data_IF_882627392702
#
_entry.id   IF_882627392702
#
_cell.length_a   1.000
_cell.length_b   1.000
_cell.length_c   1.000
_cell.angle_alpha   90.00
_cell.angle_beta   90.00
_cell.angle_gamma   90.00
#
_symmetry.space_group_name_H-M   'P 1'
#
loop_
_entity.id
_entity.type
_entity.pdbx_description
1 polymer ?
#
# COMPACT_ATOMS: atom_id res chain seq x y z
N UNK A 1 7.62 -3.13 -8.48
CA UNK A 1 6.56 -3.96 -9.19
C UNK A 1 5.96 -2.54 -10.44
N UNK A 2 5.70 -3.24 -11.07
CA UNK A 2 4.71 -2.55 -12.25
C UNK A 2 3.08 -2.31 -11.91
N UNK A 3 3.10 -1.02 -11.99
CA UNK A 3 1.90 -0.42 -12.16
C UNK A 3 0.84 -0.95 -13.36
N UNK A 4 -0.04 -1.08 -13.28
CA UNK A 4 -1.19 -0.89 -14.62
C UNK A 4 -2.20 -0.27 -14.65
N UNK A 5 -2.91 0.19 -15.88
CA UNK A 5 -4.43 0.95 -15.67
C UNK A 5 -5.40 -0.61 -15.22
N UNK A 6 -6.20 -0.05 -14.48
CA UNK A 6 -7.16 -0.96 -13.61
C UNK A 6 -8.58 -1.31 -14.20
N UNK A 7 -8.52 -0.12 -15.42
CA UNK A 7 -9.80 0.25 -16.30
C UNK A 7 -10.60 1.36 -15.52
N UNK A 8 -10.36 1.29 -13.87
CA UNK A 8 -11.35 2.60 -13.12
C UNK A 8 -10.37 3.61 -13.27
N UNK A 9 -10.83 4.74 -13.68
CA UNK A 9 -10.29 6.03 -13.62
C UNK A 9 -9.34 6.82 -12.14
N UNK A 10 -8.32 7.50 -13.02
CA UNK A 10 -7.78 7.51 -11.80
C UNK A 10 -7.08 6.34 -10.85
N UNK A 11 -7.11 5.20 -10.76
CA UNK A 11 -6.31 4.04 -9.90
C UNK A 11 -5.82 2.82 -11.24
N UNK A 12 -4.35 3.20 -10.46
CA UNK A 12 -3.82 1.47 -11.20
C UNK A 12 -4.02 0.72 -10.02
N UNK A 13 -3.10 -0.36 -10.51
CA UNK A 13 -3.14 -1.90 -10.11
C UNK A 13 -2.14 -2.63 -10.01
N UNK A 14 -1.26 -2.78 -8.92
CA UNK A 14 -0.13 -3.90 -9.10
C UNK A 14 0.21 -4.99 -8.37
N UNK A 15 1.49 -5.74 -8.65
CA UNK A 15 1.47 -6.83 -7.46
C UNK A 15 0.75 -8.02 -7.92
N UNK A 16 0.29 -9.42 -7.45
CA UNK A 16 -0.11 -10.92 -7.28
C UNK A 16 -1.47 -10.18 -6.97
N UNK A 17 -2.68 -11.15 -7.50
CA UNK A 17 -3.62 -11.52 -6.46
C UNK A 17 -3.73 -12.41 -5.48
N UNK A 18 -4.37 -11.79 -4.56
CA UNK A 18 -4.31 -12.61 -2.93
C UNK A 18 -5.75 -13.46 -2.41
N UNK A 19 -6.45 -14.25 -2.66
CA UNK A 19 -7.58 -15.08 -2.43
C UNK A 19 -7.85 -14.04 -0.56
N UNK A 20 -8.74 -13.31 -1.15
CA UNK A 20 -9.50 -13.11 0.25
C UNK A 20 -10.90 -13.31 0.69
N UNK A 21 -11.13 -13.36 1.81
CA UNK A 21 -12.22 -14.07 2.20
C UNK A 21 -13.15 -13.70 3.03
N UNK A 22 -12.84 -12.70 3.97
CA UNK A 22 -13.35 -11.53 4.82
C UNK A 22 -12.51 -10.17 4.98
N UNK A 23 -13.00 -9.00 4.90
CA UNK A 23 -12.93 -7.89 5.13
C UNK A 23 -13.03 -7.17 6.81
N UNK A 24 -12.66 -6.26 7.01
CA UNK A 24 -12.73 -5.27 8.45
C UNK A 24 -13.60 -4.00 7.97
N UNK A 25 -14.47 -4.22 7.76
CA UNK A 25 -15.43 -2.92 7.26
C UNK A 25 -15.63 -2.09 8.23
N UNK A 26 -16.00 -0.73 8.40
CA UNK A 26 -16.85 -0.15 8.88
C UNK A 26 -18.46 -0.11 8.22
N UNK A 27 -19.19 -0.21 9.83
CA UNK A 27 -20.60 -0.19 9.36
C UNK A 27 -21.24 1.04 9.67
N UNK A 28 -22.12 1.38 8.92
CA UNK A 28 -23.22 2.61 9.05
C UNK A 28 -23.25 3.77 10.39
N UNK A 29 -22.73 2.84 11.13
CA UNK A 29 -22.51 3.67 12.78
C UNK A 29 -20.86 3.53 12.67
N UNK A 30 -19.94 3.44 11.89
CA UNK A 30 -18.51 3.50 12.22
C UNK A 30 -17.83 2.30 12.67
N UNK A 31 -18.56 1.58 13.47
CA UNK A 31 -18.18 0.08 14.05
C UNK A 31 -17.01 -0.60 12.99
N UNK A 32 -16.12 -1.11 13.64
CA UNK A 32 -15.31 -1.94 12.41
C UNK A 32 -15.79 -3.47 12.60
N UNK A 33 -16.41 -4.09 11.76
CA UNK A 33 -16.96 -4.94 11.70
C UNK A 33 -16.47 -6.12 10.88
N UNK A 34 -16.53 -7.53 10.54
CA UNK A 34 -16.28 -8.22 10.17
C UNK A 34 -17.37 -8.95 9.32
N UNK A 35 -17.01 -8.89 7.42
CA UNK A 35 -17.90 -9.10 6.62
C UNK A 35 -17.17 -10.41 6.01
N UNK A 36 -18.11 -11.50 5.34
CA UNK A 36 -17.58 -11.98 4.32
C UNK A 36 -17.69 -11.85 3.15
N UNK A 37 -16.77 -12.26 2.17
CA UNK A 37 -16.21 -11.93 1.26
C UNK A 37 -16.47 -12.53 -0.01
N UNK A 38 -17.44 -12.79 -1.09
CA UNK A 38 -17.71 -14.00 -1.90
C UNK A 38 -17.71 -13.48 -3.39
N UNK A 39 -17.13 -14.77 -4.10
CA UNK A 39 -17.14 -14.12 -5.81
C UNK A 39 -18.58 -15.11 -6.06
N UNK A 40 -19.34 -13.71 -7.06
CA UNK A 40 -20.43 -14.59 -7.45
C UNK A 40 -20.02 -14.32 -9.17
N UNK A 41 -20.12 -15.84 -10.07
CA UNK A 41 -19.86 -16.20 -11.25
C UNK A 41 -21.10 -15.71 -11.95
N UNK A 42 -22.57 -16.13 -11.36
CA UNK A 42 -23.52 -15.57 -11.90
C UNK A 42 -24.98 -15.57 -10.99
N UNK A 43 -25.31 -14.32 -11.25
CA UNK A 43 -26.26 -13.96 -11.06
C UNK A 43 -27.98 -13.83 -10.82
N UNK A 44 -27.65 -15.58 -11.30
CA UNK A 44 -28.78 -16.36 -11.61
C UNK A 44 -28.88 -17.26 -10.82
N UNK A 45 -27.54 -17.71 -10.29
CA UNK A 45 -27.51 -19.02 -9.46
C UNK A 45 -28.31 -18.70 -8.45
N UNK A 46 -29.47 -19.84 -7.57
CA UNK A 46 -29.66 -20.14 -6.35
C UNK A 46 -29.40 -20.53 -5.40
N UNK A 47 -27.42 -21.42 -5.34
CA UNK A 47 -26.92 -21.37 -4.90
C UNK A 47 -25.55 -21.04 -4.55
N UNK A 48 -25.21 -20.52 -4.00
CA UNK A 48 -23.76 -19.64 -4.12
C UNK A 48 -22.89 -20.85 -3.75
N UNK A 49 -21.89 -21.17 -5.04
CA UNK A 49 -20.65 -21.62 -4.52
C UNK A 49 -19.49 -20.58 -4.22
N UNK A 50 -19.47 -21.43 -3.25
CA UNK A 50 -17.79 -20.48 -1.91
C UNK A 50 -16.75 -20.07 -2.89
N UNK A 51 -16.35 -19.35 -3.65
CA UNK A 51 -15.21 -18.98 -4.32
C UNK A 51 -14.78 -17.24 -3.58
N UNK A 52 -13.56 -17.45 -2.83
CA UNK A 52 -13.19 -16.10 -2.52
C UNK A 52 -13.06 -15.23 -3.73
N UNK A 53 -13.06 -13.91 -3.45
CA UNK A 53 -12.46 -12.78 -4.07
C UNK A 53 -11.18 -12.68 -3.99
N UNK A 54 -11.05 -11.94 -4.81
CA UNK A 54 -9.25 -11.69 -5.35
C UNK A 54 -9.11 -10.58 -4.63
N UNK A 55 -7.91 -10.35 -3.63
CA UNK A 55 -7.03 -8.63 -3.48
C UNK A 55 -6.29 -8.11 -4.15
N UNK A 56 -6.13 -6.63 -4.64
CA UNK A 56 -4.62 -6.69 -5.03
C UNK A 56 -4.47 -5.40 -4.85
N UNK A 57 -3.01 -5.03 -5.17
CA UNK A 57 -2.80 -3.45 -4.55
C UNK A 57 -3.84 -2.24 -5.71
N UNK A 58 -3.98 -1.28 -5.32
CA UNK A 58 -4.43 -0.44 -5.81
C UNK A 58 -3.94 0.94 -5.46
N UNK A 59 -3.02 1.84 -6.08
CA UNK A 59 -3.08 2.93 -6.49
C UNK A 59 -3.41 4.14 -6.74
N UNK A 60 -3.94 5.27 -5.99
CA UNK A 60 -4.59 6.28 -6.64
C UNK A 60 -3.58 7.18 -6.74
N UNK A 61 -4.67 8.40 -7.97
CA UNK A 61 -3.45 9.73 -8.52
C UNK A 61 -2.77 10.35 -7.54
N UNK A 62 -2.61 10.45 -6.52
CA UNK A 62 -2.09 10.80 -5.09
C UNK A 62 -1.28 10.02 -4.23
N UNK A 63 -0.83 8.67 -5.08
CA UNK A 63 0.10 7.69 -5.09
C UNK A 63 -0.53 7.21 -3.69
N UNK A 64 -1.25 6.68 -2.91
CA UNK A 64 -1.65 6.58 -1.80
C UNK A 64 -2.37 5.05 -2.08
N UNK A 65 -2.13 4.00 -1.42
CA UNK A 65 -1.91 2.70 -1.67
C UNK A 65 -3.04 1.59 -1.08
N UNK A 66 -4.01 1.40 -1.29
CA UNK A 66 -4.61 0.21 -0.63
C UNK A 66 -4.76 -0.74 -1.52
N UNK A 67 -5.98 -1.48 -1.42
CA UNK A 67 -6.38 -2.36 -1.68
C UNK A 67 -7.50 -2.43 -3.26
N UNK A 68 -7.78 -3.32 -4.01
CA UNK A 68 -9.07 -3.30 -4.58
C UNK A 68 -9.51 -4.92 -4.36
N UNK A 69 -10.49 -4.82 -4.16
CA UNK A 69 -10.95 -6.80 -4.08
C UNK A 69 -12.36 -6.60 -5.30
N UNK A 70 -12.24 -7.55 -6.02
CA UNK A 70 -12.73 -7.92 -6.79
C UNK A 70 -13.02 -9.30 -7.39
N UNK A 71 -14.07 -9.70 -7.98
CA UNK A 71 -14.30 -11.26 -8.26
C UNK A 71 -13.42 -12.13 -8.67
N UNK A 72 -12.73 -13.55 -8.48
CA UNK A 72 -11.90 -14.68 -9.33
C UNK A 72 -12.50 -14.43 -10.44
N UNK A 73 -10.74 -14.91 -11.17
CA UNK A 73 -10.91 -14.94 -12.59
C UNK A 73 -11.02 -13.88 -13.44
N UNK A 74 -11.73 -12.49 -13.06
CA UNK A 74 -11.89 -11.28 -13.94
C UNK A 74 -13.43 -10.94 -14.49
N UNK A 75 -13.71 -11.96 -13.82
CA UNK A 75 -15.49 -12.28 -14.69
C UNK A 75 -16.40 -12.07 -13.24
N UNK A 76 -16.22 -11.94 -12.07
CA UNK A 76 -17.16 -12.42 -11.07
C UNK A 76 -17.26 -10.79 -10.49
N UNK A 77 -18.66 -10.97 -10.05
CA UNK A 77 -19.10 -9.62 -9.18
C UNK A 77 -18.75 -10.18 -8.02
N UNK A 78 -18.67 -9.23 -6.85
CA UNK A 78 -18.60 -9.56 -5.22
C UNK A 78 -19.81 -9.33 -4.54
N UNK A 79 -19.80 -10.25 -3.68
CA UNK A 79 -21.03 -9.74 -2.35
C UNK A 79 -20.08 -9.61 -0.97
N UNK A 80 -20.23 -8.70 -0.02
CA UNK A 80 -19.80 -8.34 1.16
C UNK A 80 -21.16 -8.65 1.99
N UNK A 81 -20.76 -9.52 3.34
CA UNK A 81 -21.77 -9.72 4.09
C UNK A 81 -23.08 -10.46 3.25
N UNK A 82 -24.07 -10.45 4.19
CA UNK A 82 -25.42 -10.98 3.93
C UNK A 82 -26.06 -9.96 3.18
N UNK A 83 -25.87 -9.09 2.18
CA UNK A 83 -26.35 -8.28 1.50
C UNK A 83 -26.68 -8.81 0.46
N UNK A 84 -28.18 -8.22 -0.02
CA UNK A 84 -28.40 -8.74 -1.58
C UNK A 84 -27.41 -7.86 -2.36
N UNK A 85 -27.16 -7.00 -2.36
CA UNK A 85 -26.57 -6.32 -3.41
C UNK A 85 -24.95 -7.22 -3.90
N UNK A 86 -24.72 -7.16 -5.22
CA UNK A 86 -23.72 -7.43 -5.99
C UNK A 86 -22.69 -6.22 -6.30
N UNK A 87 -21.64 -5.88 -6.50
CA UNK A 87 -20.82 -5.07 -7.04
C UNK A 87 -19.23 -5.59 -7.36
N UNK A 88 -18.80 -4.17 -8.71
CA UNK A 88 -17.94 -5.43 -9.63
C UNK A 88 -17.00 -5.65 -8.60
N UNK A 89 -16.25 -4.55 -7.47
CA UNK A 89 -15.29 -4.63 -6.96
C UNK A 89 -15.41 -3.44 -6.01
N UNK A 90 -14.80 -3.76 -4.91
CA UNK A 90 -14.82 -2.68 -3.72
C UNK A 90 -13.22 -2.04 -3.51
N UNK A 91 -12.90 -0.80 -3.28
CA UNK A 91 -11.80 -0.06 -2.67
C UNK A 91 -11.71 0.08 -0.77
N UNK A 92 -10.78 -0.87 -0.33
CA UNK A 92 -10.27 -0.64 1.02
C UNK A 92 -9.07 -0.71 1.14
N UNK A 93 -9.34 0.03 2.33
CA UNK A 93 -7.77 0.28 3.38
C UNK A 93 -7.18 -0.91 3.89
N UNK A 94 -5.94 -0.80 4.08
CA UNK A 94 -4.90 -1.89 4.04
C UNK A 94 -5.08 -2.63 5.37
N UNK A 95 -5.90 -2.15 6.22
CA UNK A 95 -6.69 -2.29 7.72
C UNK A 95 -7.59 -3.08 7.36
N UNK A 96 -8.69 -3.17 5.97
CA UNK A 96 -9.64 -3.55 5.95
C UNK A 96 -9.76 -5.07 5.83
N UNK A 97 -8.21 -5.35 5.33
CA UNK A 97 -7.42 -6.57 5.09
C UNK A 97 -7.12 -7.73 6.27
N UNK A 98 -7.58 -9.02 6.17
CA UNK A 98 -6.42 -9.58 7.25
C UNK A 98 -5.11 -9.39 7.14
N UNK A 99 -4.40 -9.82 8.49
CA UNK A 99 -2.85 -9.32 8.61
C UNK A 99 -1.79 -10.45 7.16
N UNK A 100 -2.27 -11.81 7.31
CA UNK A 100 -2.18 -12.56 6.71
C UNK A 100 -2.20 -11.73 4.71
N UNK A 101 -3.17 -11.66 4.32
CA UNK A 101 -3.43 -11.04 3.10
C UNK A 101 -2.86 -9.86 3.00
N UNK A 102 -2.76 -8.79 4.18
CA UNK A 102 -2.01 -7.50 3.80
C UNK A 102 -0.61 -7.61 3.70
N UNK A 103 -0.27 -8.77 4.51
CA UNK A 103 1.59 -9.44 4.32
C UNK A 103 1.86 -9.66 3.03
N UNK A 104 1.06 -10.56 2.39
CA UNK A 104 1.14 -10.89 0.97
C UNK A 104 1.11 -9.85 -0.21
N UNK A 105 0.48 -9.24 -0.20
CA UNK A 105 0.22 -8.53 -0.85
C UNK A 105 1.37 -7.19 -0.96
N UNK A 106 1.68 -6.39 0.01
CA UNK A 106 3.12 -5.93 0.25
C UNK A 106 4.09 -6.61 0.10
N UNK A 107 4.59 -8.04 0.17
CA UNK A 107 5.56 -7.78 -0.10
C UNK A 107 6.60 -7.42 -1.84
N UNK A 108 5.60 -7.49 -2.43
CA UNK A 108 6.67 -6.68 -3.84
C UNK A 108 7.01 -5.65 -3.87
N UNK A 109 6.25 -4.12 -2.76
CA UNK A 109 6.53 -3.21 -2.70
C UNK A 109 7.51 -2.18 -1.63
N UNK A 110 8.05 -1.35 -1.43
CA UNK A 110 9.01 -0.82 -1.01
C UNK A 110 8.12 0.27 -0.87
N UNK A 111 7.54 0.69 0.90
CA UNK A 111 6.56 1.32 1.78
C UNK A 111 6.73 1.53 2.68
N UNK A 112 6.19 3.10 2.65
CA UNK A 112 5.67 3.27 4.21
C UNK A 112 4.38 3.31 4.42
N UNK A 113 3.87 2.92 5.77
CA UNK A 113 2.17 2.86 5.83
C UNK A 113 1.85 4.55 6.76
N UNK A 114 1.07 5.08 6.08
CA UNK A 114 0.23 6.00 6.46
C UNK A 114 -1.08 5.97 7.04
N UNK A 115 -1.62 6.71 8.38
CA UNK A 115 -2.88 6.84 8.68
C UNK A 115 -3.54 8.03 8.56
N UNK A 116 -4.55 7.90 7.97
CA UNK A 116 -5.71 8.88 7.47
C UNK A 116 -7.22 8.33 7.77
N UNK A 117 -7.81 8.97 8.97
CA UNK A 117 -8.91 9.19 9.31
C UNK A 117 -9.34 8.07 9.36
N UNK A 118 -8.33 7.26 10.60
CA UNK A 118 -8.47 6.41 11.37
C UNK A 118 -8.66 4.80 10.04
N UNK A 119 -7.76 4.99 9.13
CA UNK A 119 -7.45 4.07 7.92
C UNK A 119 -6.29 3.89 7.82
N UNK A 120 -5.57 2.39 7.41
CA UNK A 120 -4.71 2.67 7.40
C UNK A 120 -3.97 2.30 5.71
N UNK A 121 -3.45 2.81 5.16
CA UNK A 121 -2.80 3.37 3.90
C UNK A 121 -1.56 2.72 3.66
N UNK A 122 -0.77 2.93 2.24
CA UNK A 122 0.57 2.45 1.84
C UNK A 122 1.34 3.96 0.85
N UNK A 123 2.16 4.25 0.77
CA UNK A 123 2.55 4.74 -0.17
C UNK A 123 4.24 4.38 -0.29
N UNK A 124 4.48 4.55 -2.04
CA UNK A 124 6.13 4.10 -2.58
C UNK A 124 6.72 4.94 -1.63
N UNK A 125 7.95 4.60 -0.86
CA UNK A 125 9.01 5.17 -0.88
C UNK A 125 9.61 6.07 -1.86
N UNK A 126 9.81 7.28 -1.79
CA UNK A 126 10.36 8.19 -2.96
C UNK A 126 11.83 7.34 -3.00
N UNK A 127 12.80 7.20 -3.78
CA UNK A 127 13.83 7.13 -4.30
C UNK A 127 14.30 8.57 -4.05
N UNK A 128 15.46 9.09 -3.44
CA UNK A 128 15.51 10.31 -3.64
C UNK A 128 17.58 10.13 -4.46
N UNK A 129 17.48 10.69 -5.91
CA UNK A 129 19.14 10.96 -6.13
C UNK A 129 19.69 11.52 -5.54
N UNK A 130 20.05 12.29 -3.98
CA UNK A 130 21.09 12.99 -3.40
C UNK A 130 20.65 12.28 -1.84
N UNK A 131 21.44 12.28 -1.41
CA UNK A 131 21.88 12.07 0.13
C UNK A 131 21.96 13.74 0.87
N UNK A 132 21.58 13.60 2.30
CA UNK A 132 21.65 14.88 2.86
C UNK A 132 22.66 14.22 4.58
N UNK A 133 23.96 14.82 4.53
CA UNK A 133 25.43 14.72 5.15
C UNK A 133 24.79 15.83 6.35
N UNK A 134 25.07 15.20 7.78
CA UNK A 134 25.37 16.45 9.14
C UNK A 134 26.90 16.77 9.32
N UNK A 135 27.02 17.57 9.00
CA UNK A 135 28.75 18.05 9.37
C UNK A 135 28.67 17.88 10.53
N UNK A 136 28.18 17.92 11.65
CA UNK A 136 28.26 17.38 13.16
C UNK A 136 29.02 16.10 13.29
N UNK A 137 28.19 15.53 13.07
CA UNK A 137 28.13 13.62 13.17
C UNK A 137 28.20 12.91 12.21
N UNK A 138 28.91 13.91 10.58
CA UNK A 138 29.64 13.14 9.56
C UNK A 138 28.71 11.66 9.38
N UNK A 139 27.53 11.76 9.64
CA UNK A 139 26.52 10.77 9.08
C UNK A 139 25.50 11.38 7.96
N UNK A 140 25.49 10.86 6.70
CA UNK A 140 24.79 11.10 5.81
C UNK A 140 23.23 9.73 6.28
N UNK A 141 22.30 10.65 4.90
CA UNK A 141 20.65 10.29 5.71
C UNK A 141 20.78 10.28 3.77
N UNK A 142 19.21 9.45 3.50
CA UNK A 142 18.67 9.37 1.96
C UNK A 142 18.17 10.67 2.67
N UNK A 143 17.66 11.81 1.35
CA UNK A 143 17.06 13.30 1.39
C UNK A 143 15.45 12.81 1.75
N UNK A 144 15.03 11.80 1.71
CA UNK A 144 13.66 11.47 2.15
C UNK A 144 13.44 11.38 3.99
N UNK A 145 14.76 10.89 4.24
CA UNK A 145 14.34 10.15 5.78
C UNK A 145 14.15 11.64 7.08
N UNK A 146 13.09 11.27 7.56
CA UNK A 146 12.71 12.00 8.35
C UNK A 146 13.82 12.52 9.88
N UNK A 147 14.88 11.58 9.94
CA UNK A 147 16.22 12.27 10.38
C UNK A 147 16.93 13.16 9.92
N UNK A 148 17.19 13.61 8.37
CA UNK A 148 18.03 14.17 7.46
C UNK A 148 16.83 15.43 7.44
N UNK A 149 15.47 15.67 7.09
CA UNK A 149 14.40 16.60 7.27
C UNK A 149 14.98 16.78 8.54
N UNK A 150 15.07 17.10 10.08
CA UNK A 150 15.54 17.56 11.52
C UNK A 150 16.80 18.45 11.49
N UNK A 151 18.04 17.71 10.63
CA UNK A 151 19.07 18.36 10.70
C UNK A 151 18.90 20.07 10.45
N UNK A 152 19.84 20.64 11.08
CA UNK A 152 19.47 22.16 10.75
C UNK A 152 20.45 22.73 9.79
N UNK A 153 19.81 24.38 9.08
CA UNK A 153 20.07 23.89 7.79
C UNK A 153 22.18 24.24 7.61
N UNK A 154 22.38 25.00 8.38
CA UNK A 154 23.61 25.26 9.33
C UNK A 154 25.08 24.32 9.20
N UNK A 155 24.19 23.05 9.45
CA UNK A 155 24.69 21.73 9.23
C UNK A 155 24.36 20.60 8.31
N UNK A 156 23.67 21.17 7.25
CA UNK A 156 23.24 20.33 6.31
C UNK A 156 24.16 20.33 4.97
N UNK A 157 24.57 19.34 3.68
CA UNK A 157 25.63 19.31 3.32
C UNK A 157 24.73 18.12 2.26
N UNK A 158 24.81 18.78 0.86
CA UNK A 158 24.32 17.85 -0.32
C UNK A 158 25.03 16.70 -0.90
N UNK A 159 24.82 15.61 -1.12
CA UNK A 159 25.74 14.76 -1.96
C UNK A 159 24.68 14.11 -3.06
N UNK A 160 25.16 14.19 -4.05
CA UNK A 160 24.86 13.34 -5.52
C UNK A 160 24.85 11.84 -5.23
N UNK A 161 25.70 11.58 -4.67
CA UNK A 161 26.01 9.62 -4.61
C UNK A 161 26.81 9.63 -3.61
N UNK A 162 25.96 8.01 -2.70
CA UNK A 162 26.28 7.32 -1.63
C UNK A 162 28.65 7.51 -1.51
N UNK A 163 28.90 7.09 -2.85
CA UNK A 163 30.08 7.26 -3.45
C UNK A 163 31.17 8.23 -2.93
N UNK A 164 30.46 9.90 -3.12
CA UNK A 164 30.55 10.97 -2.81
C UNK A 164 31.06 11.45 -0.97
N UNK A 165 29.77 11.02 -0.87
CA UNK A 165 29.40 11.19 0.73
C UNK A 165 30.34 10.81 1.71
N UNK A 166 30.85 9.01 0.96
CA UNK A 166 31.92 7.76 1.36
C UNK A 166 33.41 8.73 1.48
N UNK A 167 33.60 9.48 0.23
CA UNK A 167 34.88 9.86 -0.27
C UNK A 167 35.03 11.31 0.78
N UNK A 168 34.15 11.91 0.90
CA UNK A 168 34.03 13.39 1.98
C UNK A 168 34.01 13.27 3.26
N UNK A 169 34.59 11.42 3.56
CA UNK A 169 34.24 10.78 4.88
C UNK A 169 33.01 10.70 6.10
N UNK A 170 31.75 10.43 5.25
CA UNK A 170 30.77 10.56 5.46
C UNK A 170 30.23 8.83 5.97
N UNK A 171 29.45 8.66 6.91
CA UNK A 171 29.15 6.88 6.88
C UNK A 171 27.47 7.12 7.20
N UNK A 172 27.18 6.20 6.61
CA UNK A 172 25.74 6.08 6.42
C UNK A 172 25.11 5.85 7.68
N UNK A 173 23.92 6.40 8.08
CA UNK A 173 23.24 6.50 8.91
C UNK A 173 22.33 4.97 9.38
N UNK A 174 22.57 4.03 9.79
CA UNK A 174 21.78 2.70 10.22
C UNK A 174 20.44 2.68 9.17
N UNK A 175 19.41 3.83 9.78
CA UNK A 175 18.10 3.56 9.01
C UNK A 175 18.48 4.18 7.24
N UNK A 176 19.35 4.47 6.36
CA UNK A 176 19.78 4.97 5.08
C UNK A 176 20.52 3.76 4.53
N UNK A 177 20.92 2.77 5.24
CA UNK A 177 22.08 1.79 4.18
C UNK A 177 23.20 1.75 5.02
N UNK A 178 23.59 2.07 6.16
CA UNK A 178 24.50 1.95 7.55
C UNK A 178 24.29 0.45 8.24
#
# INVERSE_FOLDING_TARGET
>A
MIWRESGVPSIKVGGKYVPVKTLFLKDKWGQKKRFRVQTILNLKEKKPHYTPAWAQLARDSKGKIGAIVAGAHSSGWIRVGSSRETQPYIFVSLDALPKKVRKKLLVPLDYELIEEEGTILAKEKKEYPWYVGNLKSRLFHEAGCWQAKRIKSENKIIFKTKKEAFKAGYTPHKLCGG
#
